data_IF_482862691580
#
_entry.id   IF_482862691580
#
_cell.length_a   1.000
_cell.length_b   1.000
_cell.length_c   1.000
_cell.angle_alpha   90.00
_cell.angle_beta   90.00
_cell.angle_gamma   90.00
#
_symmetry.space_group_name_H-M   'P 1'
#
loop_
_entity.id
_entity.type
_entity.pdbx_description
1 polymer ?
#
# COMPACT_ATOMS: atom_id res chain seq x y z
N UNK A 1 12.18 24.64 -0.61
CA UNK A 1 10.90 24.59 -1.36
C UNK A 1 11.35 23.61 -2.84
N UNK A 2 10.68 22.47 -2.85
CA UNK A 2 10.90 21.42 -3.98
C UNK A 2 9.74 22.07 -4.74
N UNK A 3 9.84 21.20 -6.40
CA UNK A 3 8.14 22.01 -6.93
C UNK A 3 7.04 21.89 -6.55
N UNK A 4 6.93 20.30 -6.05
CA UNK A 4 5.30 20.18 -5.61
C UNK A 4 5.15 21.08 -3.99
N UNK A 5 6.11 21.71 -3.01
CA UNK A 5 5.76 22.28 -2.30
C UNK A 5 5.66 23.78 -2.55
N UNK A 6 6.12 24.32 -3.96
CA UNK A 6 5.90 25.31 -4.73
C UNK A 6 4.59 25.46 -5.27
N UNK A 7 3.91 23.62 -6.09
CA UNK A 7 2.03 24.28 -6.17
C UNK A 7 1.44 24.20 -4.98
N UNK A 8 1.58 23.68 -4.19
CA UNK A 8 0.76 23.61 -2.89
C UNK A 8 1.17 25.03 -2.66
N UNK A 9 1.87 25.99 -2.54
CA UNK A 9 2.10 27.28 -1.94
C UNK A 9 0.94 27.93 -3.05
N UNK A 10 1.39 27.70 -4.00
CA UNK A 10 -0.05 28.37 -5.17
C UNK A 10 -0.93 28.04 -5.74
N UNK A 11 -1.63 27.13 -4.63
CA UNK A 11 -2.87 27.06 -4.58
C UNK A 11 -2.99 27.46 -3.20
N UNK A 12 -2.55 28.12 -2.63
CA UNK A 12 -2.68 28.21 -1.11
C UNK A 12 -2.75 27.15 -0.18
N UNK A 13 -1.84 26.20 -0.12
CA UNK A 13 -2.49 24.70 0.63
C UNK A 13 -1.12 24.45 1.45
N UNK A 14 -0.98 23.76 2.40
CA UNK A 14 0.11 23.24 3.66
C UNK A 14 -0.36 21.58 3.69
N UNK A 15 0.61 20.86 3.56
CA UNK A 15 0.51 19.83 3.75
C UNK A 15 1.35 19.17 5.31
N UNK A 16 0.55 19.18 6.13
CA UNK A 16 0.53 19.00 7.47
C UNK A 16 0.16 17.55 7.79
N UNK A 17 0.81 16.78 9.21
CA UNK A 17 0.13 15.92 9.66
C UNK A 17 -0.91 16.05 10.71
N UNK A 18 -2.03 15.02 10.54
CA UNK A 18 -3.00 15.15 11.22
C UNK A 18 -2.83 13.62 12.33
N UNK A 19 -3.75 13.46 13.39
CA UNK A 19 -3.63 12.56 14.53
C UNK A 19 -3.39 11.51 13.58
N UNK A 20 -2.35 10.47 14.02
CA UNK A 20 -1.97 9.28 13.57
C UNK A 20 -2.81 8.42 13.85
N UNK A 21 -3.62 7.68 12.79
CA UNK A 21 -4.21 6.50 12.85
C UNK A 21 -3.72 4.88 12.30
N UNK A 22 -2.62 5.49 10.98
CA UNK A 22 -2.24 3.60 10.72
C UNK A 22 -0.81 3.81 10.88
N UNK A 23 -0.35 2.53 11.49
CA UNK A 23 0.44 2.02 12.15
C UNK A 23 1.15 1.31 10.79
N UNK A 24 1.86 1.49 8.99
CA UNK A 24 2.62 0.74 8.71
C UNK A 24 3.39 0.24 8.27
N UNK A 25 3.82 -0.85 8.53
CA UNK A 25 4.82 -1.63 8.38
C UNK A 25 5.57 -1.90 7.56
N UNK A 26 6.54 -2.02 6.89
CA UNK A 26 7.17 -1.98 5.71
C UNK A 26 8.33 -4.00 6.17
N UNK A 27 7.42 -4.56 6.07
CA UNK A 27 8.37 -5.98 6.70
C UNK A 27 9.53 -6.11 6.35
N UNK A 28 9.85 -5.28 5.02
CA UNK A 28 11.48 -5.94 4.02
C UNK A 28 10.91 -5.90 2.47
N UNK A 29 12.28 -6.15 1.92
CA UNK A 29 11.56 -6.48 0.69
C UNK A 29 11.77 -7.84 0.01
N UNK A 30 11.87 -9.35 0.38
CA UNK A 30 11.42 -9.85 0.05
C UNK A 30 10.55 -10.95 -0.51
N UNK A 31 10.35 -11.26 -1.76
CA UNK A 31 8.99 -11.59 -2.25
C UNK A 31 9.13 -12.65 -3.04
N UNK A 32 8.47 -13.62 -3.48
CA UNK A 32 8.34 -14.38 -4.59
C UNK A 32 8.22 -14.29 -5.75
N UNK A 33 7.98 -12.67 -6.24
CA UNK A 33 7.50 -12.27 -7.53
C UNK A 33 8.77 -11.02 -7.89
N UNK A 34 8.79 -10.80 -9.38
CA UNK A 34 9.48 -9.56 -9.38
C UNK A 34 8.91 -8.40 -10.43
N UNK A 35 7.91 -8.31 -9.80
CA UNK A 35 6.71 -7.87 -10.53
C UNK A 35 7.76 -5.81 -10.97
N UNK A 36 7.21 -5.53 -12.28
CA UNK A 36 7.87 -4.61 -12.51
C UNK A 36 7.48 -3.40 -12.54
N UNK A 37 6.27 -3.09 -12.13
CA UNK A 37 5.95 -1.49 -11.42
C UNK A 37 5.91 -1.52 -10.29
N UNK A 38 6.77 -2.96 -9.28
CA UNK A 38 7.20 -3.03 -8.08
C UNK A 38 7.43 -1.05 -7.32
N UNK A 39 7.01 -0.82 -6.95
CA UNK A 39 7.88 0.63 -6.51
C UNK A 39 8.89 0.34 -4.68
N UNK A 40 8.33 -0.78 -4.29
CA UNK A 40 9.60 -1.39 -3.18
C UNK A 40 10.42 -1.69 -3.36
N UNK A 41 10.60 -2.09 -5.02
CA UNK A 41 11.96 -3.01 -5.45
C UNK A 41 11.92 -4.64 -5.16
N UNK A 42 10.90 -4.89 -4.58
CA UNK A 42 10.94 -6.33 -3.65
C UNK A 42 10.81 -7.30 -4.43
N UNK A 43 11.85 -8.25 -4.06
CA UNK A 43 11.82 -9.91 -5.11
C UNK A 43 12.89 -11.06 -4.48
N UNK A 44 12.64 -12.08 -4.87
CA UNK A 44 13.51 -13.13 -4.28
C UNK A 44 14.76 -13.57 -3.63
N UNK A 45 15.58 -12.81 -4.69
CA UNK A 45 16.74 -12.62 -3.86
C UNK A 45 17.24 -10.84 -2.59
N UNK A 46 16.41 -10.53 -2.52
CA UNK A 46 16.23 -9.40 -1.36
C UNK A 46 16.74 -10.10 -0.39
N UNK A 47 17.45 -9.38 0.47
CA UNK A 47 17.95 -9.73 1.91
C UNK A 47 17.23 -8.97 2.98
N UNK A 48 16.46 -7.66 2.57
CA UNK A 48 15.58 -7.00 3.85
C UNK A 48 14.66 -7.25 4.42
N UNK A 49 14.51 -7.84 5.78
CA UNK A 49 13.90 -8.32 6.13
C UNK A 49 13.76 -8.13 7.94
N UNK A 50 12.50 -8.07 8.05
CA UNK A 50 12.39 -7.86 9.77
C UNK A 50 12.26 -8.40 10.78
N UNK A 51 13.52 -8.22 11.65
CA UNK A 51 13.86 -9.21 12.67
C UNK A 51 12.76 -9.29 13.66
N UNK A 52 13.40 -10.59 14.40
CA UNK A 52 11.94 -10.96 16.09
C UNK A 52 12.52 -9.87 16.75
N UNK A 53 13.88 -9.19 17.06
CA UNK A 53 13.63 -8.07 18.08
C UNK A 53 13.18 -6.80 17.07
N UNK A 54 13.17 -6.57 16.02
CA UNK A 54 12.55 -5.73 15.10
C UNK A 54 11.47 -5.71 15.70
N UNK A 55 10.91 -6.49 15.76
CA UNK A 55 9.26 -6.99 15.97
C UNK A 55 8.14 -6.54 17.46
N UNK A 56 9.49 -7.12 18.62
CA UNK A 56 9.12 -7.08 19.76
C UNK A 56 9.32 -5.44 20.19
N UNK A 57 9.70 -4.46 19.97
CA UNK A 57 10.14 -3.35 19.80
C UNK A 57 8.96 -2.41 19.19
N UNK A 58 8.79 -3.29 18.30
CA UNK A 58 7.24 -2.65 17.43
C UNK A 58 6.07 -2.86 18.61
N UNK A 59 5.75 -3.97 18.46
CA UNK A 59 4.57 -4.57 19.66
C UNK A 59 4.90 -3.88 21.11
N UNK A 60 6.14 -3.63 21.39
CA UNK A 60 6.16 -2.37 22.71
C UNK A 60 5.35 -1.25 22.44
N UNK A 61 5.91 -0.86 21.57
CA UNK A 61 5.53 0.47 21.17
C UNK A 61 4.31 0.78 20.81
N UNK A 62 3.76 -0.17 19.99
CA UNK A 62 1.94 -0.17 19.81
C UNK A 62 1.22 -0.35 20.94
N UNK A 63 1.88 -1.25 22.25
CA UNK A 63 1.12 -1.34 23.18
C UNK A 63 0.44 0.35 23.68
N UNK A 64 1.31 0.53 23.64
CA UNK A 64 1.15 2.29 23.83
C UNK A 64 0.47 3.42 23.38
N UNK A 65 0.96 3.27 21.85
CA UNK A 65 0.09 3.85 20.77
C UNK A 65 -0.96 3.79 20.41
N UNK A 66 -1.46 2.22 20.63
CA UNK A 66 -3.06 1.25 20.35
C UNK A 66 -3.39 2.22 18.99
N UNK A 67 -2.79 1.99 17.78
CA UNK A 67 -3.44 2.82 16.87
C UNK A 67 -4.38 1.89 16.36
N UNK A 68 -5.16 2.24 16.14
CA UNK A 68 -6.38 1.75 15.54
C UNK A 68 -6.57 0.43 14.18
N UNK A 69 -5.04 0.88 13.34
CA UNK A 69 -5.09 -0.04 12.18
C UNK A 69 -3.58 -0.25 12.00
N UNK A 70 -3.41 -1.71 11.65
CA UNK A 70 -1.89 -2.00 11.52
C UNK A 70 -2.02 -2.33 10.28
N UNK A 71 -1.24 -1.89 9.13
CA UNK A 71 -1.23 -2.37 7.83
C UNK A 71 0.05 -2.68 7.75
N UNK A 72 -0.13 -4.37 7.19
CA UNK A 72 1.46 -5.24 6.88
C UNK A 72 1.98 -4.77 5.08
N UNK A 73 3.15 -4.29 4.40
CA UNK A 73 3.27 -4.17 3.38
C UNK A 73 4.97 -4.54 3.27
N UNK A 74 5.29 -4.30 2.25
CA UNK A 74 6.81 -4.37 2.17
C UNK A 74 6.84 -5.40 0.73
N UNK A 75 7.41 -6.79 0.54
CA UNK A 75 7.66 -7.36 -0.12
C UNK A 75 6.31 -8.34 -0.35
N UNK A 76 6.38 -9.47 0.44
CA UNK A 76 5.51 -10.54 0.71
C UNK A 76 5.65 -10.21 2.30
N UNK A 77 4.69 -9.98 2.74
CA UNK A 77 4.93 -9.73 4.10
C UNK A 77 4.77 -11.16 4.90
N UNK A 78 3.96 -11.85 4.72
CA UNK A 78 4.16 -13.68 4.52
C UNK A 78 5.50 -14.08 4.66
N UNK A 79 6.18 -13.74 4.30
CA UNK A 79 7.49 -14.08 4.14
C UNK A 79 8.65 -14.10 5.52
N UNK A 80 8.54 -13.15 5.75
CA UNK A 80 9.53 -12.63 6.99
C UNK A 80 8.83 -13.97 8.29
N UNK A 81 10.03 -14.25 8.67
CA UNK A 81 9.85 -15.51 9.85
C UNK A 81 9.18 -14.85 10.76
N UNK A 82 9.03 -13.63 11.39
CA UNK A 82 8.18 -13.79 12.46
C UNK A 82 6.80 -12.73 12.12
N UNK A 83 6.26 -13.97 10.88
CA UNK A 83 4.97 -12.79 10.34
C UNK A 83 3.64 -13.68 10.89
N UNK A 84 3.82 -14.62 11.24
CA UNK A 84 2.87 -15.24 12.56
C UNK A 84 2.59 -14.75 14.02
N UNK A 85 3.66 -14.53 14.16
CA UNK A 85 4.36 -13.94 15.78
C UNK A 85 3.55 -12.64 15.83
N UNK A 86 4.14 -11.86 14.95
CA UNK A 86 3.21 -10.28 14.80
C UNK A 86 2.21 -10.40 14.50
N UNK A 87 1.60 -10.91 13.92
CA UNK A 87 0.16 -11.31 13.87
C UNK A 87 -0.83 -11.36 14.86
N UNK A 88 -0.08 -12.61 15.45
CA UNK A 88 -1.27 -13.33 16.81
C UNK A 88 -1.18 -12.26 17.91
N UNK A 89 0.44 -11.70 18.00
CA UNK A 89 0.73 -10.74 19.04
C UNK A 89 -0.17 -9.30 19.09
N UNK A 90 -0.19 -8.52 17.88
CA UNK A 90 -1.20 -7.78 17.34
C UNK A 90 -2.38 -8.01 17.78
N UNK A 91 -3.15 -9.44 17.22
CA UNK A 91 -4.76 -9.54 17.65
C UNK A 91 -4.89 -9.58 19.04
N UNK A 92 -3.80 -10.09 19.68
CA UNK A 92 -3.71 -10.29 21.17
C UNK A 92 -4.09 -8.70 21.61
N UNK A 93 -2.75 -7.79 21.35
CA UNK A 93 -2.76 -6.67 22.07
C UNK A 93 -3.84 -5.86 21.84
N UNK A 94 -5.00 -5.99 20.77
CA UNK A 94 -5.73 -5.14 20.85
C UNK A 94 -6.72 -6.09 19.81
N UNK A 95 -8.40 -6.94 19.91
CA UNK A 95 -8.98 -7.65 19.52
C UNK A 95 -9.56 -6.81 18.49
N UNK A 96 -10.08 -5.32 18.79
CA UNK A 96 -10.85 -4.67 17.90
C UNK A 96 -9.65 -4.06 16.98
N UNK A 97 -8.71 -4.15 16.82
CA UNK A 97 -7.77 -3.46 15.97
C UNK A 97 -7.48 -3.77 14.72
N UNK A 98 -8.07 -2.81 13.32
CA UNK A 98 -7.76 -3.85 11.64
C UNK A 98 -6.42 -4.33 11.78
N UNK A 99 -5.74 -5.48 11.41
CA UNK A 99 -4.72 -6.11 10.70
C UNK A 99 -4.65 -5.85 8.92
N UNK A 100 -4.15 -5.42 8.43
CA UNK A 100 -4.16 -5.43 6.81
C UNK A 100 -3.17 -6.26 6.24
N UNK A 101 -3.05 -7.06 5.60
CA UNK A 101 -2.11 -7.82 4.99
C UNK A 101 -1.91 -7.51 3.77
N UNK A 102 -1.15 -6.85 3.01
CA UNK A 102 -0.85 -6.51 1.69
C UNK A 102 -0.07 -7.53 1.16
N UNK A 103 -1.19 -8.34 0.45
CA UNK A 103 -1.05 -9.78 -0.01
C UNK A 103 -0.51 -9.58 -1.68
N UNK A 104 0.59 -10.29 -2.10
CA UNK A 104 0.35 -10.90 -3.60
C UNK A 104 -0.09 -11.86 -3.94
N UNK A 105 -1.18 -12.69 -3.62
CA UNK A 105 -1.66 -13.65 -3.86
C UNK A 105 -1.18 -14.82 -3.92
N UNK A 106 -0.04 -14.72 -4.65
CA UNK A 106 0.68 -16.18 -5.46
C UNK A 106 1.41 -16.73 -4.21
N UNK A 107 1.79 -16.05 -3.14
CA UNK A 107 2.77 -16.61 -1.76
C UNK A 107 2.05 -17.84 -0.91
N UNK A 108 -0.03 -17.47 -1.38
CA UNK A 108 -0.45 -18.61 -0.58
C UNK A 108 -0.68 -20.23 -1.02
N UNK A 109 0.43 -20.18 -2.53
CA UNK A 109 0.13 -21.21 -3.36
C UNK A 109 1.49 -21.81 -3.26
N UNK A 110 2.53 -21.05 -2.48
CA UNK A 110 3.81 -21.54 -1.97
C UNK A 110 4.17 -22.46 -1.72
N UNK A 111 5.42 -23.42 -1.70
CA UNK A 111 5.63 -24.58 -0.69
C UNK A 111 6.08 -24.01 0.65
N UNK A 112 5.93 -24.70 1.80
CA UNK A 112 5.56 -23.89 3.30
C UNK A 112 4.80 -22.39 3.92
N UNK A 113 4.15 -22.44 2.56
CA UNK A 113 2.80 -21.66 2.88
C UNK A 113 1.23 -21.64 2.67
N UNK A 114 1.33 -23.18 2.52
CA UNK A 114 -0.06 -23.77 2.65
C UNK A 114 -0.92 -23.56 3.29
N UNK A 115 -0.44 -23.36 4.44
CA UNK A 115 -1.18 -22.70 6.23
C UNK A 115 -1.69 -21.40 6.20
N UNK A 116 -1.18 -20.71 5.60
CA UNK A 116 -1.18 -19.47 5.50
C UNK A 116 -2.60 -18.41 5.18
N UNK A 117 -3.32 -18.60 4.38
CA UNK A 117 -4.84 -18.65 3.92
C UNK A 117 -5.76 -18.64 6.08
N UNK A 118 -5.66 -19.94 6.34
CA UNK A 118 -6.38 -20.60 7.39
C UNK A 118 -5.88 -19.81 8.57
N UNK A 119 -4.55 -19.37 8.60
CA UNK A 119 -4.10 -19.04 9.27
C UNK A 119 -4.46 -17.54 9.45
N UNK A 120 -4.79 -16.58 8.37
CA UNK A 120 -5.01 -15.11 8.40
C UNK A 120 -6.15 -15.11 8.60
N UNK A 121 -7.44 -16.08 8.30
CA UNK A 121 -8.87 -16.17 8.63
C UNK A 121 -9.38 -16.43 9.89
N UNK A 122 -7.95 -17.07 10.89
CA UNK A 122 -8.40 -17.49 12.19
C UNK A 122 -7.84 -16.10 13.31
N UNK A 123 -6.99 -15.22 12.35
CA UNK A 123 -6.78 -13.98 13.14
C UNK A 123 -7.38 -12.99 12.76
N UNK A 124 -8.54 -13.12 11.73
CA UNK A 124 -9.19 -12.15 11.02
C UNK A 124 -8.44 -11.05 10.15
N UNK A 125 -7.72 -11.14 9.62
CA UNK A 125 -7.04 -10.01 8.77
C UNK A 125 -7.31 -9.86 7.68
N UNK A 126 -7.78 -8.82 7.86
CA UNK A 126 -7.85 -7.72 6.30
C UNK A 126 -7.12 -8.38 5.23
N UNK A 127 -7.40 -8.74 3.73
CA UNK A 127 -6.45 -8.76 2.71
C UNK A 127 -6.98 -7.33 1.59
N UNK A 128 -5.44 -7.28 1.68
CA UNK A 128 -5.63 -6.27 0.11
C UNK A 128 -4.46 -6.60 -0.98
N UNK A 129 -5.17 -7.28 -1.72
CA UNK A 129 -4.51 -8.13 -2.64
C UNK A 129 -4.28 -7.69 -4.12
N UNK A 130 -2.75 -7.41 -4.23
CA UNK A 130 -2.97 -7.17 -5.91
C UNK A 130 -3.09 -8.00 -6.82
N UNK A 131 -3.94 -7.18 -7.81
CA UNK A 131 -4.09 -7.99 -8.58
C UNK A 131 -4.67 -6.47 -10.19
N UNK A 132 -3.43 -6.41 -10.85
CA UNK A 132 -3.56 -5.19 -11.36
C UNK A 132 -4.55 -5.42 -13.10
N UNK A 133 -5.40 -6.30 -13.31
CA UNK A 133 -6.37 -6.31 -13.94
C UNK A 133 -6.95 -8.16 -13.86
N UNK A 134 -8.40 -8.00 -14.34
CA UNK A 134 -9.27 -9.18 -14.68
C UNK A 134 -8.63 -10.25 -15.72
N UNK A 135 -7.49 -9.70 -16.47
CA UNK A 135 -6.96 -10.10 -18.06
C UNK A 135 -5.57 -10.93 -17.85
N UNK A 136 -5.56 -12.27 -18.45
CA UNK A 136 -4.01 -12.45 -17.79
C UNK A 136 -2.92 -11.99 -18.91
N UNK A 137 -3.34 -11.12 -20.10
CA UNK A 137 -2.18 -10.62 -20.75
C UNK A 137 -1.94 -9.36 -19.79
N UNK A 138 -3.02 -9.15 -19.36
CA UNK A 138 -2.48 -7.71 -18.46
C UNK A 138 -1.69 -8.09 -17.15
N UNK A 139 -1.68 -9.02 -16.44
CA UNK A 139 -1.48 -9.35 -15.09
C UNK A 139 -0.39 -9.89 -15.24
N UNK A 140 0.21 -10.59 -16.52
CA UNK A 140 1.59 -11.66 -16.51
C UNK A 140 2.77 -10.75 -17.57
N UNK A 141 2.45 -9.62 -18.17
CA UNK A 141 2.99 -8.92 -18.61
C UNK A 141 3.72 -7.53 -17.57
N UNK A 142 2.92 -7.71 -16.30
CA UNK A 142 3.33 -6.67 -15.23
C UNK A 142 4.42 -7.82 -13.98
N UNK A 143 3.55 -9.06 -14.01
CA UNK A 143 4.21 -9.61 -12.91
C UNK A 143 4.50 -10.84 -13.02
N UNK A 144 4.86 -11.14 -14.12
CA UNK A 144 5.18 -12.38 -14.74
C UNK A 144 4.58 -13.64 -14.97
N UNK A 145 5.13 -14.49 -15.87
CA UNK A 145 4.26 -15.77 -17.08
C UNK A 145 3.43 -16.58 -15.85
N UNK A 146 2.00 -17.18 -16.09
CA UNK A 146 1.69 -18.02 -14.50
C UNK A 146 0.95 -17.31 -13.97
N UNK A 147 1.29 -15.72 -13.52
CA UNK A 147 0.89 -15.31 -11.97
C UNK A 147 -0.73 -14.80 -12.01
N UNK A 148 -1.15 -14.44 -13.39
CA UNK A 148 -2.35 -14.63 -13.83
C UNK A 148 -3.31 -15.62 -13.01
N UNK A 149 -2.79 -16.79 -13.47
CA UNK A 149 -3.43 -18.05 -12.85
C UNK A 149 -3.41 -18.76 -11.77
N UNK A 150 -2.26 -18.34 -11.21
CA UNK A 150 -2.13 -18.17 -9.64
C UNK A 150 -2.80 -17.27 -8.60
N UNK A 151 -2.75 -16.33 -8.86
CA UNK A 151 -3.81 -14.67 -8.48
C UNK A 151 -5.26 -15.68 -8.86
N UNK A 152 -5.98 -16.24 -9.63
CA UNK A 152 -7.28 -16.72 -9.72
C UNK A 152 -7.07 -18.01 -8.61
N UNK A 153 -6.24 -18.85 -8.70
CA UNK A 153 -6.21 -20.04 -7.60
C UNK A 153 -6.24 -19.48 -6.54
N UNK A 154 -5.68 -18.57 -5.95
CA UNK A 154 -5.80 -18.16 -4.63
C UNK A 154 -6.98 -17.38 -4.19
N UNK A 155 -7.39 -16.35 -5.11
CA UNK A 155 -8.79 -15.77 -4.54
C UNK A 155 -9.88 -16.87 -4.50
N UNK A 156 -9.74 -17.80 -5.37
CA UNK A 156 -10.76 -19.27 -5.26
C UNK A 156 -10.17 -19.72 -3.74
N UNK A 157 -9.13 -20.01 -2.97
CA UNK A 157 -8.78 -20.91 -2.11
C UNK A 157 -9.17 -19.62 -0.89
N UNK A 158 -9.48 -18.51 -1.23
CA UNK A 158 -9.65 -17.46 0.20
C UNK A 158 -11.34 -17.62 -0.18
N UNK A 159 -11.87 -17.24 -1.27
CA UNK A 159 -13.43 -17.37 -1.08
C UNK A 159 -14.07 -18.84 -0.61
N UNK A 160 -13.21 -20.26 -0.83
CA UNK A 160 -13.60 -21.18 -0.24
C UNK A 160 -13.18 -21.20 1.69
N UNK A 161 -13.16 -20.06 2.34
CA UNK A 161 -13.02 -19.83 3.53
C UNK A 161 -13.32 -18.88 3.83
N UNK A 162 -14.42 -17.90 3.22
CA UNK A 162 -15.56 -17.07 3.39
C UNK A 162 -14.65 -15.69 3.24
N UNK A 163 -13.55 -15.58 2.36
CA UNK A 163 -13.33 -14.16 2.16
C UNK A 163 -13.76 -13.55 1.67
N UNK A 164 -14.15 -12.06 1.65
CA UNK A 164 -15.35 -11.28 0.51
C UNK A 164 -16.62 -11.61 0.54
N UNK A 165 -16.86 -12.64 1.44
CA UNK A 165 -18.09 -13.26 1.61
C UNK A 165 -18.71 -12.76 2.79
N UNK A 166 -17.83 -13.80 4.15
CA UNK A 166 -18.21 -12.98 5.38
C UNK A 166 -17.65 -11.29 5.79
N UNK A 167 -18.43 -10.57 6.25
CA UNK A 167 -18.00 -9.36 6.75
C UNK A 167 -17.14 -9.48 7.69
N UNK A 168 -16.60 -10.06 8.31
CA UNK A 168 -15.38 -10.57 8.92
C UNK A 168 -13.98 -10.95 8.68
N UNK A 169 -14.23 -11.11 6.87
CA UNK A 169 -13.09 -11.76 6.45
C UNK A 169 -13.00 -10.72 5.21
N UNK A 170 -12.67 -9.59 5.22
CA UNK A 170 -12.77 -8.74 3.91
C UNK A 170 -11.46 -9.37 3.13
N UNK A 171 -11.55 -8.99 1.94
CA UNK A 171 -11.10 -9.52 0.58
C UNK A 171 -11.21 -7.95 -0.30
N UNK A 172 -9.87 -7.03 -0.73
CA UNK A 172 -9.99 -6.21 -1.30
C UNK A 172 -8.83 -6.45 -2.67
N UNK A 173 -9.17 -5.87 -3.59
CA UNK A 173 -8.27 -5.87 -4.68
C UNK A 173 -7.51 -4.61 -5.28
N UNK A 174 -6.38 -4.35 -5.49
CA UNK A 174 -6.11 -3.37 -6.07
C UNK A 174 -5.61 -3.30 -7.48
N UNK A 175 -6.41 -2.31 -8.00
CA UNK A 175 -5.84 -2.35 -9.45
C UNK A 175 -4.66 -0.96 -9.86
N UNK A 176 -3.55 -1.50 -10.49
CA UNK A 176 -2.49 -0.59 -11.09
C UNK A 176 -2.74 -0.64 -12.89
N UNK A 177 -2.77 0.55 -13.16
CA UNK A 177 -2.62 0.52 -14.77
C UNK A 177 -1.20 0.46 -15.38
N UNK A 178 -1.42 -0.19 -16.49
CA UNK A 178 -0.21 -1.01 -17.62
C UNK A 178 0.30 0.40 -17.80
N UNK A 179 1.52 0.50 -17.70
CA UNK A 179 2.49 1.29 -17.91
C UNK A 179 1.88 2.97 -17.52
N UNK A 180 2.22 3.82 -18.36
CA UNK A 180 2.60 5.45 -17.54
C UNK A 180 1.33 6.22 -17.97
N UNK A 181 0.20 5.85 -17.23
CA UNK A 181 -0.76 5.70 -17.19
C UNK A 181 -1.49 6.10 -15.71
N UNK A 182 -2.46 7.59 -15.69
CA UNK A 182 -3.20 7.99 -14.25
C UNK A 182 -4.22 6.25 -14.62
N UNK A 183 -4.87 5.63 -13.22
CA UNK A 183 -6.10 4.92 -13.25
C UNK A 183 -7.36 5.68 -13.99
N UNK A 184 -8.34 4.94 -14.50
CA UNK A 184 -9.65 5.08 -14.60
C UNK A 184 -10.57 5.48 -13.46
N UNK A 185 -11.86 5.64 -13.80
CA UNK A 185 -12.21 6.01 -12.28
C UNK A 185 -12.62 4.16 -11.38
N UNK A 186 -12.50 4.20 -10.21
CA UNK A 186 -12.42 3.31 -9.20
C UNK A 186 -13.72 2.47 -9.41
N UNK A 187 -15.07 3.66 -9.15
CA UNK A 187 -15.76 2.71 -9.00
C UNK A 187 -16.53 2.13 -10.46
N UNK A 188 -16.40 2.89 -11.06
CA UNK A 188 -16.60 1.59 -12.80
C UNK A 188 -15.75 0.62 -12.70
N UNK A 189 -14.47 0.72 -12.86
CA UNK A 189 -13.16 0.00 -12.58
C UNK A 189 -13.62 -1.54 -10.95
N UNK A 190 -14.12 -1.45 -10.40
CA UNK A 190 -15.08 -1.78 -9.30
C UNK A 190 -16.29 -2.74 -9.93
N UNK A 191 -16.80 -2.33 -10.62
CA UNK A 191 -17.76 -2.83 -11.06
C UNK A 191 -17.57 -3.86 -12.38
N UNK A 192 -16.70 -3.35 -13.56
CA UNK A 192 -16.22 -4.29 -14.59
C UNK A 192 -15.07 -5.39 -13.60
N UNK A 193 -14.23 -5.80 -12.48
CA UNK A 193 -13.68 -6.33 -11.56
C UNK A 193 -14.64 -7.48 -11.42
N UNK A 194 -16.00 -6.80 -10.52
CA UNK A 194 -16.94 -7.84 -9.88
C UNK A 194 -17.77 -8.59 -11.32
N UNK A 195 -18.23 -7.82 -12.50
CA UNK A 195 -18.43 -8.70 -13.50
C UNK A 195 -17.69 -9.86 -13.71
N UNK A 196 -16.61 -9.05 -14.26
CA UNK A 196 -15.62 -10.16 -15.00
C UNK A 196 -14.74 -11.38 -13.82
N UNK A 197 -14.22 -11.35 -12.86
CA UNK A 197 -14.04 -11.84 -11.88
C UNK A 197 -15.26 -13.15 -11.32
N UNK A 198 -16.15 -12.54 -11.05
CA UNK A 198 -17.71 -13.41 -11.02
C UNK A 198 -17.94 -14.36 -12.19
N UNK A 199 -18.24 -13.76 -13.28
CA UNK A 199 -18.52 -14.40 -14.70
C UNK A 199 -17.61 -15.28 -14.78
N UNK A 200 -16.29 -15.13 -14.67
CA UNK A 200 -15.64 -16.18 -15.70
C UNK A 200 -14.80 -17.52 -14.50
N UNK A 201 -15.27 -16.71 -12.90
CA UNK A 201 -13.99 -17.94 -12.06
C UNK A 201 -14.34 -17.75 -10.81
N UNK A 202 -15.84 -17.15 -11.23
CA UNK A 202 -16.95 -17.32 -9.48
C UNK A 202 -16.47 -16.62 -8.19
N UNK A 203 -15.18 -15.89 -8.45
CA UNK A 203 -14.77 -14.96 -6.92
C UNK A 203 -15.30 -13.80 -6.80
N UNK A 204 -15.58 -13.56 -5.86
CA UNK A 204 -15.81 -12.45 -4.98
C UNK A 204 -15.16 -11.50 -3.81
N UNK A 205 -15.14 -10.42 -4.01
CA UNK A 205 -14.43 -9.37 -3.00
C UNK A 205 -15.24 -8.45 -2.43
N UNK A 206 -14.92 -7.72 -1.93
CA UNK A 206 -15.36 -6.72 -1.14
C UNK A 206 -15.13 -5.07 -1.53
N UNK A 207 -14.16 -4.45 -2.21
CA UNK A 207 -13.63 -3.41 -2.72
C UNK A 207 -12.63 -3.54 -3.71
N UNK A 208 -12.30 -2.35 -4.64
CA UNK A 208 -11.06 -2.31 -5.63
C UNK A 208 -10.73 -0.99 -5.24
N UNK A 209 -9.49 -1.15 -4.95
CA UNK A 209 -8.59 0.39 -4.81
C UNK A 209 -7.56 0.62 -6.26
N UNK A 210 -7.92 1.37 -6.54
CA UNK A 210 -7.37 2.52 -7.42
C UNK A 210 -5.94 2.58 -7.35
N UNK A 211 -4.80 2.51 -7.73
CA UNK A 211 -3.37 2.87 -7.40
C UNK A 211 -2.56 3.75 -8.51
N UNK A 212 -2.15 4.87 -9.06
CA UNK A 212 -1.64 5.40 -9.37
C UNK A 212 -0.03 5.06 -9.00
N UNK A 213 0.20 4.32 -10.62
CA UNK A 213 2.26 3.81 -10.39
C UNK A 213 3.30 5.62 -10.21
N UNK A 214 3.51 5.11 -9.31
CA UNK A 214 4.59 6.63 -8.57
C UNK A 214 5.91 5.88 -9.36
N UNK A 215 6.54 7.13 -10.31
CA UNK A 215 8.08 7.17 -10.92
C UNK A 215 8.92 6.59 -9.70
N UNK A 216 9.03 5.98 -9.30
CA UNK A 216 10.29 5.44 -7.82
C UNK A 216 10.45 4.11 -8.40
N UNK A 217 11.90 3.66 -8.07
CA UNK A 217 12.45 2.56 -8.05
C UNK A 217 12.26 1.36 -9.37
N UNK A 218 11.25 0.37 -9.45
CA UNK A 218 11.68 -0.33 -10.94
C UNK A 218 10.64 -0.04 -11.51
N UNK A 219 9.70 0.78 -11.23
CA UNK A 219 8.73 1.41 -12.44
C UNK A 219 9.75 3.11 -13.20
N UNK A 220 10.14 3.80 -12.46
CA UNK A 220 11.20 4.79 -12.41
C UNK A 220 12.03 4.51 -13.30
N UNK A 221 12.88 3.01 -13.05
CA UNK A 221 13.53 3.02 -14.14
C UNK A 221 13.20 2.34 -15.43
N UNK A 222 12.19 1.29 -15.25
CA UNK A 222 11.10 1.33 -16.76
C UNK A 222 10.92 2.17 -17.32
N UNK A 223 10.53 3.19 -16.95
CA UNK A 223 9.77 4.53 -17.72
C UNK A 223 11.39 4.90 -18.26
N UNK A 224 12.56 5.34 -17.30
CA UNK A 224 13.72 5.52 -17.95
C UNK A 224 14.26 4.83 -19.72
N UNK A 225 13.93 3.76 -19.28
CA UNK A 225 14.31 2.90 -20.57
C UNK A 225 13.92 3.15 -21.44
N UNK A 226 12.18 3.04 -21.21
CA UNK A 226 10.99 3.10 -22.44
C UNK A 226 11.16 4.70 -22.68
N UNK A 227 12.00 5.45 -22.71
CA UNK A 227 11.71 7.13 -23.05
C UNK A 227 10.65 7.87 -22.36
N UNK A 228 9.97 7.44 -21.40
CA UNK A 228 8.66 7.63 -21.17
C UNK A 228 8.84 8.55 -19.80
N UNK A 229 9.76 8.53 -19.24
CA UNK A 229 9.91 9.15 -17.85
C UNK A 229 9.78 10.57 -17.63
N UNK A 230 10.30 11.42 -18.56
CA UNK A 230 9.97 13.25 -18.48
C UNK A 230 8.61 13.52 -18.90
N UNK A 231 7.58 12.45 -19.84
CA UNK A 231 6.52 12.57 -20.03
C UNK A 231 5.61 12.24 -19.05
N UNK A 232 5.90 11.30 -18.44
CA UNK A 232 5.30 10.74 -16.92
C UNK A 232 5.04 11.55 -16.11
N UNK A 233 6.18 12.39 -15.84
CA UNK A 233 6.32 12.88 -14.34
C UNK A 233 5.41 14.01 -15.41
N UNK A 234 5.46 14.36 -16.10
CA UNK A 234 4.24 16.01 -16.57
C UNK A 234 3.33 15.75 -16.81
N UNK A 235 2.30 14.41 -16.87
CA UNK A 235 1.21 14.11 -16.83
C UNK A 235 1.22 13.89 -15.39
N UNK A 236 1.93 13.39 -14.74
CA UNK A 236 1.34 13.37 -12.92
C UNK A 236 1.19 15.27 -12.58
N UNK A 237 2.55 16.14 -13.05
CA UNK A 237 2.25 17.88 -12.44
C UNK A 237 1.03 18.36 -13.03
N UNK A 238 0.77 18.20 -14.61
CA UNK A 238 -0.28 18.57 -15.54
C UNK A 238 -1.79 17.89 -14.61
N UNK A 239 -1.79 16.79 -14.07
CA UNK A 239 -3.06 16.85 -13.00
C UNK A 239 -3.07 16.65 -12.07
N UNK A 240 -2.03 17.49 -11.50
CA UNK A 240 -2.49 18.02 -9.89
C UNK A 240 -4.05 17.94 -9.30
N UNK A 241 -4.39 17.84 -8.81
CA UNK A 241 -5.73 18.06 -7.90
C UNK A 241 -5.49 18.49 -6.59
N UNK A 242 -5.81 19.74 -6.44
CA UNK A 242 -5.53 19.75 -4.61
C UNK A 242 -6.68 19.43 -4.08
N UNK A 243 -7.69 19.10 -4.31
CA UNK A 243 -8.80 18.53 -3.50
C UNK A 243 -8.79 17.00 -3.01
N UNK A 244 -7.32 17.06 -3.44
CA UNK A 244 -7.02 15.44 -2.76
C UNK A 244 -5.75 15.51 -1.62
N UNK A 245 -5.66 16.66 -1.35
CA UNK A 245 -4.81 17.35 -0.57
C UNK A 245 -5.06 16.59 1.03
N UNK A 246 -6.65 16.37 1.14
CA UNK A 246 -6.83 15.86 2.72
C UNK A 246 -6.81 14.74 2.95
N UNK A 247 -7.17 14.15 1.69
CA UNK A 247 -7.31 12.56 1.84
C UNK A 247 -5.65 11.47 1.55
N UNK A 248 -4.69 12.52 1.39
CA UNK A 248 -3.32 11.91 1.59
C UNK A 248 -3.12 11.36 2.74
N UNK A 249 -2.68 9.97 2.44
CA UNK A 249 -2.39 8.84 3.82
C UNK A 249 -0.73 9.31 4.69
N UNK A 250 -0.32 10.40 4.08
CA UNK A 250 1.26 10.77 4.73
C UNK A 250 0.66 11.49 5.84
N UNK A 251 -0.69 11.85 5.92
CA UNK A 251 -1.11 12.80 7.06
C UNK A 251 -0.99 11.93 8.49
N UNK A 252 -1.94 10.72 8.38
CA UNK A 252 -2.59 10.00 9.56
C UNK A 252 -1.43 8.77 9.73
N UNK A 253 -0.75 8.77 8.67
CA UNK A 253 0.18 6.77 8.58
C UNK A 253 1.31 7.61 9.06
N UNK A 254 2.31 6.65 10.19
CA UNK A 254 3.06 5.89 10.50
C UNK A 254 4.06 4.96 9.83
N UNK A 255 4.98 5.21 8.88
CA UNK A 255 5.31 4.18 8.26
C UNK A 255 6.19 4.05 8.58
N UNK A 256 6.99 2.97 9.05
CA UNK A 256 8.33 2.15 9.60
C UNK A 256 8.95 1.62 8.63
N UNK A 257 10.15 0.99 8.69
CA UNK A 257 10.82 0.01 7.92
C UNK A 257 11.20 -0.93 8.61
N UNK A 258 11.88 -1.92 7.90
CA UNK A 258 12.21 -3.18 8.55
C UNK A 258 12.79 -3.21 9.75
N UNK A 259 13.59 -2.28 9.55
CA UNK A 259 14.84 -1.45 10.90
C UNK A 259 14.51 -0.94 11.79
N UNK A 260 13.25 -0.43 11.75
CA UNK A 260 12.23 0.52 12.90
C UNK A 260 12.41 1.84 12.49
N UNK A 261 13.11 2.95 10.77
CA UNK A 261 12.84 3.76 10.85
C UNK A 261 11.70 4.14 10.54
N UNK A 262 11.36 5.60 10.67
CA UNK A 262 10.33 6.13 10.19
C UNK A 262 10.27 6.95 9.40
N UNK A 263 9.17 7.26 8.67
CA UNK A 263 8.53 7.92 7.46
C UNK A 263 7.43 8.41 7.34
N UNK A 264 6.83 9.64 6.49
CA UNK A 264 5.82 10.18 6.62
C UNK A 264 5.10 9.06 5.69
N UNK A 265 5.27 8.07 4.96
CA UNK A 265 4.69 7.31 3.98
C UNK A 265 5.79 6.10 2.89
N UNK A 266 4.80 4.94 2.95
CA UNK A 266 5.77 4.09 1.73
C UNK A 266 6.78 4.18 0.81
N UNK A 267 6.34 5.68 0.23
CA UNK A 267 6.63 6.22 -1.28
C UNK A 267 8.32 6.95 -0.18
N UNK A 268 8.10 8.07 0.88
CA UNK A 268 9.05 8.48 1.40
C UNK A 268 9.78 7.28 1.49
N UNK A 269 9.79 6.45 2.37
CA UNK A 269 10.63 5.22 2.29
C UNK A 269 11.54 4.80 1.62
N UNK A 270 10.41 4.20 0.63
CA UNK A 270 11.60 3.97 -0.61
C UNK A 270 12.41 5.39 -1.29
N UNK A 271 11.97 6.34 -1.51
CA UNK A 271 12.63 7.31 -1.55
C UNK A 271 13.85 7.91 -0.64
N UNK A 272 13.80 7.00 0.81
CA UNK A 272 14.98 7.32 1.85
C UNK A 272 14.63 8.95 1.56
N UNK A 273 13.41 9.72 2.19
CA UNK A 273 13.56 10.10 2.97
C UNK A 273 12.72 10.74 3.68
N UNK A 274 13.24 10.72 4.83
CA UNK A 274 13.21 10.59 6.61
C UNK A 274 11.96 11.70 7.02
N UNK A 275 11.05 11.58 7.92
CA UNK A 275 9.82 11.97 8.65
C UNK A 275 10.17 13.40 8.72
N UNK A 276 9.00 14.24 8.13
CA UNK A 276 9.01 15.61 8.73
C UNK A 276 10.37 16.69 8.75
N UNK A 277 11.49 16.09 7.80
CA UNK A 277 12.79 17.10 7.38
C UNK A 277 13.28 18.27 8.07
N UNK A 278 13.16 17.75 9.50
CA UNK A 278 13.78 18.70 10.34
C UNK A 278 14.75 17.69 10.81
N UNK A 279 16.06 18.40 9.84
CA UNK A 279 17.25 17.51 10.32
C UNK A 279 17.75 16.32 9.90
N UNK A 280 19.29 15.41 10.11
CA UNK A 280 19.81 14.18 9.16
C UNK A 280 19.81 13.62 10.40
N UNK A 281 19.35 13.27 10.97
CA UNK A 281 18.75 12.31 12.46
C UNK A 281 17.54 11.29 11.68
N UNK A 282 17.94 9.92 11.42
CA UNK A 282 17.21 8.95 11.40
C UNK A 282 16.82 8.96 12.47
N UNK A 283 14.98 8.66 13.04
CA UNK A 283 14.11 8.51 13.91
C UNK A 283 13.87 7.11 13.88
N UNK A 284 13.54 6.80 15.14
CA UNK A 284 13.22 5.41 15.22
C UNK A 284 11.90 5.13 16.27
N UNK A 285 11.03 4.14 15.60
CA UNK A 285 9.29 4.27 16.28
C UNK A 285 9.27 4.59 17.74
N UNK A 286 10.28 3.44 18.39
CA UNK A 286 10.68 3.48 19.58
C UNK A 286 10.90 4.98 20.60
N UNK A 287 11.34 5.85 19.81
CA UNK A 287 11.78 7.42 19.82
C UNK A 287 10.40 8.12 20.01
N UNK A 288 9.08 7.85 19.65
CA UNK A 288 8.30 8.64 19.30
C UNK A 288 7.00 8.73 19.67
N UNK A 289 6.64 9.58 20.20
CA UNK A 289 5.43 10.12 20.75
C UNK A 289 4.14 10.49 19.76
N UNK A 290 3.52 9.35 19.16
CA UNK A 290 2.18 9.83 18.31
C UNK A 290 1.78 11.38 18.04
N UNK A 291 1.50 11.76 19.70
CA UNK A 291 1.17 12.91 19.60
C UNK A 291 2.25 14.26 18.91
N UNK A 292 3.64 14.00 19.25
CA UNK A 292 4.17 14.56 18.98
C UNK A 292 4.19 15.26 17.13
N UNK A 293 3.91 14.52 16.62
CA UNK A 293 3.42 14.43 15.00
C UNK A 293 2.84 15.12 14.45
N UNK A 294 1.54 15.62 15.51
CA UNK A 294 -0.11 16.13 15.05
C UNK A 294 0.40 17.88 14.54
N UNK A 295 0.16 17.94 13.59
CA UNK A 295 0.51 19.25 12.92
C UNK A 295 2.14 19.25 12.42
N UNK A 296 2.61 18.78 12.55
CA UNK A 296 4.10 18.50 12.00
C UNK A 296 4.23 18.54 10.71
N UNK A 297 5.63 19.01 9.92
CA UNK A 297 5.37 19.33 8.57
C UNK A 297 5.16 18.04 7.77
N UNK A 298 5.16 17.54 6.72
CA UNK A 298 5.32 16.00 6.48
C UNK A 298 6.22 16.64 4.92
N UNK A 299 7.54 15.74 4.56
CA UNK A 299 8.19 15.65 3.57
C UNK A 299 8.01 15.29 2.39
N UNK A 300 8.18 16.75 1.38
CA UNK A 300 7.21 16.14 -0.19
C UNK A 300 8.49 16.06 -0.63
N UNK A 301 8.36 15.61 -2.30
CA UNK A 301 9.09 15.67 -3.38
C UNK A 301 8.40 15.31 -4.34
N UNK A 302 9.28 14.61 -5.60
CA UNK A 302 8.31 14.84 -7.32
C UNK A 302 7.25 13.75 -6.93
N UNK A 303 7.56 12.61 -6.27
CA UNK A 303 6.68 11.42 -6.55
C UNK A 303 5.32 11.76 -5.90
N UNK A 304 4.90 12.72 -5.02
CA UNK A 304 3.67 13.46 -4.40
C UNK A 304 3.05 13.90 -5.12
N UNK A 305 3.50 13.94 -6.46
CA UNK A 305 2.66 14.36 -7.96
C UNK A 305 1.85 13.44 -8.33
N UNK A 306 2.06 12.21 -8.10
CA UNK A 306 1.54 11.09 -8.34
C UNK A 306 -0.04 10.44 -7.59
N UNK A 307 0.50 10.72 -5.94
CA UNK A 307 -0.71 10.37 -5.30
C UNK A 307 -1.71 11.60 -5.19
N UNK A 308 -1.17 12.81 -5.66
CA UNK A 308 -2.35 13.99 -6.34
C UNK A 308 -2.76 13.95 -7.40
N UNK A 309 -2.44 13.19 -8.43
CA UNK A 309 -2.90 13.24 -9.86
C UNK A 309 -4.45 12.89 -9.92
N UNK A 310 -5.11 13.45 -10.49
CA UNK A 310 -5.99 13.26 -11.31
C UNK A 310 -7.39 12.67 -9.59
N UNK A 311 -7.83 11.23 -9.87
CA UNK A 311 -8.50 11.35 -8.29
C UNK A 311 -7.92 10.97 -7.20
N UNK A 312 -6.46 11.04 -7.35
CA UNK A 312 -5.96 10.97 -6.15
C UNK A 312 -5.48 9.43 -6.12
N UNK A 313 -4.21 9.04 -5.35
CA UNK A 313 -3.86 7.41 -4.90
C UNK A 313 -3.26 7.26 -3.56
N UNK A 314 -4.24 6.54 -2.74
CA UNK A 314 -3.27 5.85 -1.58
C UNK A 314 -3.32 4.67 -1.58
N UNK A 315 -2.48 3.92 -0.41
CA UNK A 315 -2.94 2.44 -0.36
C UNK A 315 -4.05 1.88 -0.18
N UNK A 316 -5.44 2.71 0.26
CA UNK A 316 -6.56 2.99 0.33
C UNK A 316 -7.46 3.05 -0.82
N UNK A 317 -6.77 3.25 -2.06
CA UNK A 317 -7.52 3.17 -3.13
C UNK A 317 -7.70 4.82 -3.80
N UNK A 318 -8.61 5.55 -4.65
CA UNK A 318 -8.64 6.95 -5.18
C UNK A 318 -9.02 7.52 -3.77
N UNK A 319 -8.91 9.08 -3.09
CA UNK A 319 -8.87 9.91 -2.77
C UNK A 319 -9.93 11.26 -2.85
N UNK A 320 -10.52 11.44 -4.11
CA UNK A 320 -11.18 12.57 -4.53
C UNK A 320 -12.55 12.54 -3.63
N UNK A 321 -12.51 13.40 -2.86
CA UNK A 321 -13.84 14.17 -2.30
C UNK A 321 -14.74 14.19 -3.51
N UNK A 322 -15.70 13.40 -3.98
CA UNK A 322 -16.84 13.84 -4.79
C UNK A 322 -17.69 14.86 -3.88
N UNK A 323 -17.28 15.89 -4.11
CA UNK A 323 -18.59 17.44 -3.70
C UNK A 323 -19.50 16.87 -4.01
N UNK A 324 -20.11 16.41 -2.70
CA UNK A 324 -21.96 16.25 -2.64
C UNK A 324 -22.53 17.14 -2.99
N UNK A 325 -23.19 17.13 -4.02
CA UNK A 325 -24.12 18.44 -4.87
C UNK A 325 -25.00 19.24 -3.52
N UNK A 326 -24.43 19.98 -3.09
CA UNK A 326 -25.04 21.44 -3.09
C UNK A 326 -26.91 21.43 -3.08
N UNK A 327 -27.77 20.23 -2.46
CA UNK A 327 -29.24 20.49 -2.91
C UNK A 327 -29.45 22.15 -2.53
N UNK A 328 -29.93 22.08 -3.27
CA UNK A 328 -30.49 23.95 -3.34
C UNK A 328 -31.89 23.55 -3.17
#
# INVERSE_FOLDING_TARGET
>A
MNNFDTRLHKHGLTLRRSAPRVLQLNVGKLCNLTCSHCHVNAGPGRKEVMTHETVDRILAWQRQARLPVIDLTGGAPEMIPSFKYLVGALRTLDPAATIIDRCNLTILLQPGYEEMAEFLAAQRVEIVASMPCYTPDNVNAQRGDGVFDASIRALQRLNAIDYGIDPALPLHLVFNPNGAKLPGAQEELEADYKRELRAHFGIQFNRLYTITNLPVSRFASWLRHSGKYEEYLALLIGAFNPANIEGLMCRDTINVSWQGEVFDCDFNQMMNLPLGATGPARKYLWDLDPADLVGAAITTAAHCFGCTAGAGSSCGGAIEKHAEPVSA
#
